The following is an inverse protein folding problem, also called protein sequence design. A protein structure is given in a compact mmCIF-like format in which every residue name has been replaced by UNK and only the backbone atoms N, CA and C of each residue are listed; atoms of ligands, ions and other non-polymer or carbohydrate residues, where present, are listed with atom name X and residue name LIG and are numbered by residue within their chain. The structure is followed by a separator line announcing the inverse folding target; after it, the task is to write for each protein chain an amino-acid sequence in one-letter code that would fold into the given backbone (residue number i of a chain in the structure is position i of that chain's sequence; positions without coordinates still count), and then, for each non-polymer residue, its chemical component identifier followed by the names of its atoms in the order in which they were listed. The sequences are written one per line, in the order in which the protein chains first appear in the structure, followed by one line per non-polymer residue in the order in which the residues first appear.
data_IF_565114994951
#
_entry.id   IF_565114994951
#
_cell.length_a   1.000
_cell.length_b   1.000
_cell.length_c   1.000
_cell.angle_alpha   90.00
_cell.angle_beta   90.00
_cell.angle_gamma   90.00
#
_symmetry.space_group_name_H-M   'P 1'
#
loop_
_entity.id
_entity.type
_entity.pdbx_description
1 polymer ?
#
# COMPACT_ATOMS: atom_id res chain seq x y z
N UNK A 1 9.21 -59.76 -16.78
CA UNK A 1 11.08 -59.05 -16.83
C UNK A 1 10.75 -57.61 -15.72
N UNK A 2 11.01 -57.85 -14.70
CA UNK A 2 10.91 -56.77 -13.63
C UNK A 2 12.42 -56.01 -13.74
N UNK A 3 13.14 -56.35 -14.66
CA UNK A 3 13.90 -55.50 -14.78
C UNK A 3 14.18 -54.24 -15.75
N UNK A 4 13.13 -54.52 -16.49
CA UNK A 4 12.61 -53.63 -17.67
C UNK A 4 11.93 -52.44 -17.32
N UNK A 5 11.24 -52.97 -16.03
CA UNK A 5 10.24 -51.87 -15.08
C UNK A 5 11.24 -50.64 -14.77
N UNK A 6 12.27 -51.39 -13.83
CA UNK A 6 13.20 -50.89 -12.85
C UNK A 6 14.41 -49.47 -13.87
N UNK A 7 14.65 -50.40 -15.08
CA UNK A 7 15.45 -49.63 -16.23
C UNK A 7 14.62 -48.39 -16.63
N UNK A 8 13.91 -48.22 -16.98
CA UNK A 8 12.54 -47.53 -17.37
C UNK A 8 12.63 -46.26 -16.13
N UNK A 9 12.92 -46.39 -15.06
CA UNK A 9 12.12 -46.03 -13.38
C UNK A 9 13.69 -44.77 -13.43
N UNK A 10 15.09 -45.32 -13.76
CA UNK A 10 16.42 -45.06 -13.61
C UNK A 10 16.51 -43.78 -15.03
N UNK A 11 15.98 -44.61 -15.66
CA UNK A 11 16.06 -43.32 -16.58
C UNK A 11 15.30 -41.88 -16.66
N UNK A 12 13.79 -42.17 -16.06
CA UNK A 12 14.20 -40.80 -15.55
C UNK A 12 14.40 -39.97 -14.32
N UNK A 13 15.83 -40.47 -13.88
CA UNK A 13 16.03 -40.01 -12.77
C UNK A 13 17.31 -39.07 -12.95
N UNK A 14 18.53 -39.97 -14.57
CA UNK A 14 19.01 -39.45 -15.12
C UNK A 14 19.49 -38.60 -16.29
N UNK A 15 18.19 -38.29 -17.15
CA UNK A 15 18.06 -37.26 -18.04
C UNK A 15 17.57 -35.83 -17.54
N UNK A 16 18.17 -35.30 -16.97
CA UNK A 16 17.85 -33.64 -16.74
C UNK A 16 16.57 -33.15 -16.89
N UNK A 17 15.84 -33.61 -16.86
CA UNK A 17 14.63 -32.63 -17.50
C UNK A 17 12.85 -33.61 -16.66
N UNK A 18 13.46 -34.06 -15.11
CA UNK A 18 12.37 -34.93 -14.38
C UNK A 18 12.77 -33.75 -13.02
N UNK A 19 13.61 -33.01 -13.15
CA UNK A 19 13.79 -31.64 -12.56
C UNK A 19 12.43 -30.65 -12.72
N UNK A 20 11.49 -30.87 -13.25
CA UNK A 20 10.37 -29.86 -13.63
C UNK A 20 9.33 -30.26 -12.38
N UNK A 21 9.42 -31.03 -12.03
CA UNK A 21 8.73 -31.80 -11.00
C UNK A 21 8.57 -31.17 -9.28
N UNK A 22 9.56 -30.01 -9.21
CA UNK A 22 9.97 -29.84 -7.99
C UNK A 22 8.84 -28.14 -8.35
N UNK A 23 7.76 -27.66 -8.90
CA UNK A 23 6.69 -26.63 -9.34
C UNK A 23 7.15 -25.37 -8.28
N UNK A 24 8.47 -24.80 -7.96
CA UNK A 24 8.48 -23.38 -7.55
C UNK A 24 9.48 -22.71 -8.62
N UNK A 25 9.40 -22.76 -9.52
CA UNK A 25 9.95 -21.32 -10.20
C UNK A 25 8.86 -20.26 -10.64
N UNK A 26 8.26 -20.22 -9.49
CA UNK A 26 7.02 -19.17 -9.45
C UNK A 26 7.52 -17.81 -9.92
N UNK A 27 7.66 -17.67 -11.45
CA UNK A 27 7.59 -16.40 -12.11
C UNK A 27 6.61 -15.55 -12.17
N UNK A 28 5.62 -15.84 -11.10
CA UNK A 28 4.42 -14.74 -11.09
C UNK A 28 4.83 -13.78 -10.68
N UNK A 29 5.24 -12.62 -11.14
CA UNK A 29 5.02 -11.01 -10.57
C UNK A 29 6.65 -10.99 -9.60
N UNK A 30 7.56 -10.58 -10.92
CA UNK A 30 8.30 -9.68 -10.26
C UNK A 30 7.91 -8.24 -9.65
N UNK A 31 8.48 -8.05 -8.37
CA UNK A 31 7.98 -7.14 -7.78
C UNK A 31 8.09 -5.79 -8.47
N UNK A 32 7.12 -4.63 -8.62
CA UNK A 32 7.17 -3.35 -8.25
C UNK A 32 8.32 -2.12 -7.97
N UNK A 33 8.18 -2.96 -6.98
CA UNK A 33 8.80 -2.24 -5.54
C UNK A 33 9.36 -3.55 -4.48
N UNK A 34 10.41 -3.04 -4.24
CA UNK A 34 10.79 -3.90 -2.70
C UNK A 34 10.85 -2.82 -1.29
N UNK A 35 11.10 -1.67 -2.00
CA UNK A 35 10.98 -0.25 -0.85
C UNK A 35 10.47 0.96 -1.19
N UNK A 36 10.61 1.80 -0.29
CA UNK A 36 9.81 3.09 -0.53
C UNK A 36 10.56 3.99 -1.64
N UNK A 37 11.39 3.76 -1.76
CA UNK A 37 12.34 4.33 -2.23
C UNK A 37 12.73 4.32 -4.00
N UNK A 38 11.85 3.08 -4.07
CA UNK A 38 12.11 2.44 -5.30
C UNK A 38 10.80 3.43 -6.26
N UNK A 39 9.55 4.06 -5.29
CA UNK A 39 9.00 4.14 -5.86
C UNK A 39 9.10 6.11 -6.08
N UNK A 40 8.13 6.78 -6.57
CA UNK A 40 8.18 7.95 -6.82
C UNK A 40 7.91 8.62 -5.75
N UNK A 41 8.49 10.26 -4.87
CA UNK A 41 8.32 10.49 -3.60
C UNK A 41 6.30 10.93 -3.09
N UNK A 42 5.37 10.70 -4.17
CA UNK A 42 4.16 10.80 -3.99
C UNK A 42 3.15 9.22 -3.65
N UNK A 43 4.30 8.59 -3.81
CA UNK A 43 3.77 6.81 -3.77
C UNK A 43 4.70 6.29 -2.57
N UNK A 44 4.08 4.83 -2.21
CA UNK A 44 4.64 4.17 -1.23
C UNK A 44 4.48 2.43 -1.50
N UNK A 45 5.26 1.53 -1.32
CA UNK A 45 5.71 0.24 -1.47
C UNK A 45 4.21 -0.38 -0.81
N UNK A 46 3.37 -0.79 -1.45
CA UNK A 46 1.89 -1.49 -0.79
C UNK A 46 2.01 -3.08 -1.78
N UNK A 47 2.46 -3.84 -1.18
CA UNK A 47 2.18 -5.24 -1.35
C UNK A 47 2.70 -5.60 -2.57
N UNK A 48 4.30 -4.62 -2.72
CA UNK A 48 5.17 -4.99 -3.97
C UNK A 48 5.10 -3.93 -5.05
N UNK A 49 4.08 -3.33 -4.83
CA UNK A 49 3.38 -2.02 -5.92
C UNK A 49 3.64 -0.69 -5.33
N UNK A 50 4.15 0.14 -6.26
CA UNK A 50 3.99 1.95 -5.80
C UNK A 50 2.24 2.40 -5.90
N UNK A 51 2.20 2.47 -4.66
CA UNK A 51 0.65 2.73 -4.83
C UNK A 51 0.27 4.12 -3.75
N UNK A 52 -0.64 5.22 -3.79
CA UNK A 52 -0.68 6.09 -3.00
C UNK A 52 -1.42 5.51 -2.09
N UNK A 53 -0.53 5.93 -1.29
CA UNK A 53 -0.72 5.85 0.38
C UNK A 53 -2.42 6.52 1.05
N UNK A 54 -2.15 7.30 0.68
CA UNK A 54 -3.73 8.40 1.49
C UNK A 54 -4.78 7.66 1.64
N UNK A 55 -5.23 6.56 0.62
CA UNK A 55 -6.62 6.09 0.64
C UNK A 55 -6.12 4.82 1.70
N UNK A 56 -5.46 4.17 1.79
CA UNK A 56 -5.04 3.45 2.64
C UNK A 56 -5.21 4.23 4.69
N UNK A 57 -4.85 4.88 4.31
CA UNK A 57 -4.65 5.61 5.62
C UNK A 57 -5.98 6.64 6.29
N UNK A 58 -5.98 7.88 5.54
CA UNK A 58 -6.40 9.11 5.34
C UNK A 58 -8.36 8.58 5.32
N UNK A 59 -8.96 8.75 6.05
CA UNK A 59 -10.54 8.19 6.28
C UNK A 59 -11.24 9.58 6.43
N UNK A 60 -12.29 9.58 6.18
CA UNK A 60 -13.83 10.43 5.94
C UNK A 60 -13.16 12.00 5.71
N UNK A 61 -13.78 12.70 4.85
CA UNK A 61 -13.76 14.45 5.10
C UNK A 61 -12.70 14.97 5.18
N UNK A 62 -11.57 14.62 4.81
CA UNK A 62 -9.93 14.78 4.74
C UNK A 62 -9.21 14.78 3.58
N UNK A 63 -8.36 16.17 3.67
CA UNK A 63 -7.40 16.38 2.36
C UNK A 63 -6.26 15.40 2.96
N UNK A 64 -5.34 15.20 1.63
CA UNK A 64 -4.26 14.23 1.99
C UNK A 64 -3.23 14.35 1.07
N UNK A 65 -2.23 15.00 1.29
CA UNK A 65 -0.38 15.29 0.74
C UNK A 65 -0.10 14.08 1.15
N UNK A 66 1.25 13.56 0.33
CA UNK A 66 1.96 12.59 0.37
C UNK A 66 3.03 13.48 0.24
N UNK A 67 4.06 13.14 1.11
CA UNK A 67 5.60 13.88 1.40
C UNK A 67 6.65 12.64 1.89
N UNK A 68 7.49 12.71 0.48
CA UNK A 68 8.43 11.74 0.87
C UNK A 68 8.07 10.17 1.21
N UNK A 69 7.62 9.91 0.42
CA UNK A 69 6.37 8.21 0.85
C UNK A 69 5.10 8.32 1.63
N UNK A 70 5.43 9.39 2.23
CA UNK A 70 4.39 9.15 3.73
C UNK A 70 3.29 10.45 3.29
N UNK A 71 1.83 9.47 3.94
CA UNK A 71 0.87 10.33 3.75
C UNK A 71 0.39 11.38 5.17
N UNK A 72 -0.09 12.90 4.80
CA UNK A 72 0.14 13.36 5.33
C UNK A 72 -1.27 13.89 5.73
N UNK A 73 -2.74 13.49 6.51
CA UNK A 73 -3.49 13.65 6.34
C UNK A 73 -4.35 14.63 7.26
N UNK A 74 -5.15 15.63 6.74
CA UNK A 74 -5.94 16.77 7.95
C UNK A 74 -7.41 17.06 6.97
N UNK A 75 -8.13 17.32 8.23
CA UNK A 75 -9.34 17.30 7.56
C UNK A 75 -9.93 18.63 6.50
N UNK A 76 -10.86 18.54 5.96
CA UNK A 76 -11.35 19.61 4.86
C UNK A 76 -11.57 21.05 5.69
N UNK A 77 -11.78 22.34 5.62
CA UNK A 77 -12.31 23.49 5.67
C UNK A 77 -13.94 22.71 6.28
N UNK A 78 -13.96 23.36 7.82
CA UNK A 78 -15.07 22.96 8.17
C UNK A 78 -15.78 21.96 8.58
N UNK A 79 -14.62 20.72 8.43
CA UNK A 79 -14.52 19.41 9.20
C UNK A 79 -13.25 19.43 10.35
N UNK A 80 -13.69 18.72 11.98
CA UNK A 80 -12.51 18.93 12.80
C UNK A 80 -12.99 17.56 13.36
N UNK A 81 -11.49 17.02 13.76
CA UNK A 81 -11.88 15.47 14.56
C UNK A 81 -10.44 14.91 14.33
N UNK A 82 -10.13 13.39 13.89
CA UNK A 82 -8.96 12.71 13.77
C UNK A 82 -9.36 12.54 12.27
N UNK A 83 -8.95 12.65 11.46
CA UNK A 83 -8.57 12.51 10.11
C UNK A 83 -7.56 11.18 9.63
N UNK A 84 -7.78 9.84 10.88
CA UNK A 84 -7.47 8.57 10.54
C UNK A 84 -8.94 7.93 10.56
N UNK A 85 -9.34 8.23 11.36
CA UNK A 85 -10.86 8.03 12.05
C UNK A 85 -12.44 8.65 11.15
N UNK A 86 -11.92 9.80 10.93
CA UNK A 86 -13.11 10.44 10.01
C UNK A 86 -13.07 11.88 10.43
N UNK A 87 -13.49 12.57 10.20
CA UNK A 87 -13.69 14.61 10.26
C UNK A 87 -14.69 14.08 10.06
N UNK A 88 -15.52 14.90 11.76
CA UNK A 88 -16.71 15.17 11.51
C UNK A 88 -17.23 16.71 11.14
N UNK A 89 -18.31 17.34 10.63
CA UNK A 89 -18.67 18.51 10.36
C UNK A 89 -18.70 19.39 11.44
N UNK A 90 -18.06 20.51 11.57
CA UNK A 90 -18.29 21.54 12.84
C UNK A 90 -19.57 22.05 12.45
N UNK A 91 -20.68 22.13 12.57
CA UNK A 91 -21.92 22.71 12.76
C UNK A 91 -21.19 24.05 12.83
N UNK A 92 -21.17 24.91 11.99
CA UNK A 92 -20.43 26.49 11.47
C UNK A 92 -22.44 27.30 12.13
N UNK A 93 -22.60 27.27 13.50
CA UNK A 93 -23.45 28.00 13.74
C UNK A 93 -22.99 29.42 14.21
N UNK A 94 -22.85 30.06 12.92
CA UNK A 94 -22.26 31.53 12.78
C UNK A 94 -22.99 32.52 12.96
N UNK A 95 -22.87 32.83 14.45
CA UNK A 95 -24.01 33.38 15.43
C UNK A 95 -22.67 34.45 15.98
N UNK A 96 -21.95 35.22 14.62
CA UNK A 96 -21.11 36.00 14.70
C UNK A 96 -19.92 35.66 14.08
N UNK A 97 -19.83 36.67 12.85
CA UNK A 97 -18.57 36.61 12.13
C UNK A 97 -17.84 37.09 12.49
N UNK A 98 -16.60 37.23 13.62
CA UNK A 98 -15.44 37.20 14.09
C UNK A 98 -14.50 36.02 14.60
N UNK A 99 -14.38 34.92 13.75
CA UNK A 99 -13.12 33.99 14.18
C UNK A 99 -11.83 34.69 13.39
N UNK A 100 -10.14 35.10 13.78
CA UNK A 100 -9.41 35.02 12.85
C UNK A 100 -9.40 33.39 12.42
N UNK A 101 -9.31 33.34 10.72
CA UNK A 101 -8.87 32.26 10.57
C UNK A 101 -8.90 30.66 11.26
N UNK A 102 -9.58 29.75 11.24
CA UNK A 102 -9.27 28.52 12.01
C UNK A 102 -8.11 28.05 11.57
N UNK A 103 -7.08 28.63 12.31
CA UNK A 103 -5.73 28.04 12.24
C UNK A 103 -5.61 26.75 11.76
N UNK A 104 -5.31 26.52 10.44
CA UNK A 104 -5.66 25.42 9.99
C UNK A 104 -4.40 24.55 10.50
N UNK A 105 -4.71 23.93 11.41
CA UNK A 105 -3.51 22.83 12.22
C UNK A 105 -4.11 22.08 11.36
N UNK A 106 -3.74 21.89 10.38
CA UNK A 106 -3.62 20.36 9.34
C UNK A 106 -3.16 20.15 10.04
N UNK A 107 -3.75 19.14 10.91
CA UNK A 107 -2.80 18.28 12.23
C UNK A 107 -2.58 17.12 11.41
N UNK A 108 -1.16 17.32 10.84
CA UNK A 108 -0.27 16.74 10.37
C UNK A 108 -0.17 15.52 11.04
N UNK A 109 -0.59 14.60 11.26
CA UNK A 109 -0.27 13.23 11.66
C UNK A 109 0.42 12.45 10.83
N UNK A 110 1.59 12.62 10.63
CA UNK A 110 2.68 11.58 10.58
C UNK A 110 2.22 10.12 11.05
N UNK A 111 2.04 9.10 9.85
CA UNK A 111 2.33 7.86 10.35
C UNK A 111 3.59 7.38 10.80
#
# INVERSE_FOLDING_TARGET
SAARLFQVLVLCVFTNAICILAGVHNLSTLPQCITNEDCDDLRTCIELKCQDPCPAVCQGNVSCEVHNHQPYCGCKPGFSGNPFTGCQQGQLVCRDCALPEPRVEISHYQL
#
